data_IF_661160251505
#
_entry.id   IF_661160251505
#
_cell.length_a   1.000
_cell.length_b   1.000
_cell.length_c   1.000
_cell.angle_alpha   90.00
_cell.angle_beta   90.00
_cell.angle_gamma   90.00
#
_symmetry.space_group_name_H-M   'P 1'
#
loop_
_entity.id
_entity.type
_entity.pdbx_description
1 polymer ?
#
# COMPACT_ATOMS: atom_id res chain seq x y z
N UNK A 1 -49.32 12.68 27.17
CA UNK A 1 -48.22 11.25 27.13
C UNK A 1 -47.16 11.81 26.60
N UNK A 2 -46.39 11.54 27.59
CA UNK A 2 -44.59 12.32 27.58
C UNK A 2 -44.12 11.58 26.02
N UNK A 3 -43.58 11.54 25.42
CA UNK A 3 -42.81 11.64 24.07
C UNK A 3 -42.26 10.85 25.36
N UNK A 4 -41.30 9.80 24.65
CA UNK A 4 -40.03 8.74 25.09
C UNK A 4 -39.21 9.24 23.86
N UNK A 5 -38.05 10.02 24.76
CA UNK A 5 -36.88 10.11 23.61
C UNK A 5 -36.09 9.11 22.99
N UNK A 6 -36.04 8.60 21.97
CA UNK A 6 -35.74 7.78 21.17
C UNK A 6 -34.28 7.84 21.03
N UNK A 7 -33.64 7.02 22.34
CA UNK A 7 -32.30 7.84 22.48
C UNK A 7 -31.42 6.29 21.69
N UNK A 8 -30.44 6.06 20.94
CA UNK A 8 -29.96 5.27 20.60
C UNK A 8 -28.59 4.60 21.49
N UNK A 9 -28.13 3.58 21.36
CA UNK A 9 -27.38 2.72 22.05
C UNK A 9 -25.81 3.77 22.01
N UNK A 10 -25.64 4.02 20.51
CA UNK A 10 -24.48 5.18 20.42
C UNK A 10 -24.99 6.36 21.09
N UNK A 11 -25.78 6.92 21.22
CA UNK A 11 -25.99 8.28 21.96
C UNK A 11 -25.99 7.94 23.38
N UNK A 12 -26.44 6.93 24.33
CA UNK A 12 -26.49 6.13 25.45
C UNK A 12 -24.93 6.05 25.58
N UNK A 13 -23.72 5.32 25.26
CA UNK A 13 -22.75 5.24 24.86
C UNK A 13 -21.93 6.68 25.10
N UNK A 14 -21.86 7.46 23.80
CA UNK A 14 -21.91 8.59 23.93
C UNK A 14 -21.74 9.72 25.20
N UNK A 15 -23.16 9.37 25.81
CA UNK A 15 -23.75 9.94 27.17
C UNK A 15 -22.61 9.41 28.31
N UNK A 16 -22.78 8.42 28.12
CA UNK A 16 -21.87 7.30 29.37
C UNK A 16 -20.72 7.70 29.49
N UNK A 17 -19.86 7.86 28.25
CA UNK A 17 -18.45 8.07 27.77
C UNK A 17 -18.12 9.75 29.12
N UNK A 18 -19.10 10.48 28.47
CA UNK A 18 -19.21 11.34 29.38
C UNK A 18 -19.46 11.77 30.68
N UNK A 19 -20.28 10.30 31.10
CA UNK A 19 -19.83 10.07 32.60
C UNK A 19 -19.16 9.84 33.39
N UNK A 20 -18.26 8.75 32.70
CA UNK A 20 -17.45 8.29 33.22
C UNK A 20 -16.08 8.65 33.77
N UNK A 21 -15.97 9.87 32.85
CA UNK A 21 -14.88 10.64 33.55
C UNK A 21 -14.56 11.29 35.26
N UNK A 22 -16.30 11.10 35.42
CA UNK A 22 -15.99 11.65 37.21
C UNK A 22 -15.84 10.17 37.72
N UNK A 23 -15.44 8.77 37.53
CA UNK A 23 -15.12 8.05 38.65
C UNK A 23 -14.77 6.59 38.18
N UNK A 24 -13.58 6.44 38.32
CA UNK A 24 -12.45 5.20 38.12
C UNK A 24 -12.70 3.61 36.77
N UNK A 25 -11.63 3.79 36.78
CA UNK A 25 -10.72 2.27 36.22
C UNK A 25 -10.82 2.20 34.42
N UNK A 26 -10.11 3.42 33.92
CA UNK A 26 -9.35 3.16 32.68
C UNK A 26 -7.71 3.68 32.76
N UNK A 27 -7.10 2.47 32.18
CA UNK A 27 -5.81 2.96 32.25
C UNK A 27 -5.27 4.13 31.39
N UNK A 28 -4.25 5.24 31.80
CA UNK A 28 -4.22 5.63 31.61
C UNK A 28 -3.84 6.13 29.71
N UNK A 29 -3.76 4.76 29.17
CA UNK A 29 -3.56 4.59 28.07
C UNK A 29 -5.39 5.16 27.03
N UNK A 30 -6.04 4.39 27.73
CA UNK A 30 -7.60 3.95 27.69
C UNK A 30 -8.03 5.80 27.74
N UNK A 31 -7.51 6.40 28.84
CA UNK A 31 -8.08 7.90 28.87
C UNK A 31 -7.21 8.27 27.65
N UNK A 32 -6.19 8.46 27.34
CA UNK A 32 -5.77 9.12 26.26
C UNK A 32 -6.42 9.22 24.86
N UNK A 33 -6.37 7.68 24.93
CA UNK A 33 -7.48 7.21 23.70
C UNK A 33 -9.17 8.05 23.61
N UNK A 34 -9.58 8.29 24.84
CA UNK A 34 -11.44 8.49 25.17
C UNK A 34 -11.10 10.36 24.91
N UNK A 35 -9.81 10.57 25.68
CA UNK A 35 -9.81 12.12 25.44
C UNK A 35 -9.64 12.93 24.27
N UNK A 36 -9.11 11.89 23.29
CA UNK A 36 -9.09 12.36 22.07
C UNK A 36 -9.96 12.67 21.12
N UNK A 37 -10.91 11.82 21.90
CA UNK A 37 -12.68 12.11 21.50
C UNK A 37 -13.34 13.43 22.05
N UNK A 38 -13.04 13.88 23.03
CA UNK A 38 -13.62 15.01 23.69
C UNK A 38 -13.27 16.25 24.07
N UNK A 39 -12.03 16.76 23.23
CA UNK A 39 -12.02 18.19 22.12
C UNK A 39 -12.78 18.10 21.39
N UNK A 40 -13.79 19.21 21.31
CA UNK A 40 -14.17 19.99 20.28
C UNK A 40 -13.47 20.92 18.99
N UNK A 41 -12.27 19.99 18.93
CA UNK A 41 -11.17 20.14 17.74
C UNK A 41 -12.13 18.64 17.16
N UNK A 42 -12.33 18.66 15.62
CA UNK A 42 -12.77 17.54 15.10
C UNK A 42 -11.28 17.22 14.51
N UNK A 43 -11.34 15.72 15.14
CA UNK A 43 -10.65 14.85 15.36
C UNK A 43 -10.18 14.70 13.60
N UNK A 44 -8.82 15.02 12.86
CA UNK A 44 -8.56 14.95 11.72
C UNK A 44 -7.26 14.41 11.82
N UNK A 45 -7.25 12.92 11.86
CA UNK A 45 -6.14 11.59 11.63
C UNK A 45 -5.14 12.45 10.82
N UNK A 46 -5.21 12.61 9.58
CA UNK A 46 -4.11 12.85 8.85
C UNK A 46 -3.42 14.22 9.45
N UNK A 47 -3.71 14.96 10.04
CA UNK A 47 -2.70 15.77 10.93
C UNK A 47 -1.87 15.15 12.18
N UNK A 48 -2.45 13.64 12.65
CA UNK A 48 -1.47 13.61 13.46
C UNK A 48 -0.24 13.46 13.10
N UNK A 49 1.10 13.69 14.20
CA UNK A 49 1.91 13.32 14.22
C UNK A 49 2.51 11.84 14.65
N UNK A 50 3.58 11.23 13.86
CA UNK A 50 4.35 9.79 14.89
C UNK A 50 4.09 8.53 13.95
N UNK A 51 4.08 7.39 14.44
CA UNK A 51 3.64 6.38 13.41
C UNK A 51 1.82 6.22 13.71
N UNK A 52 1.20 6.45 12.68
CA UNK A 52 0.07 6.08 12.91
C UNK A 52 -0.36 5.20 11.91
N UNK A 53 0.53 4.36 11.47
CA UNK A 53 0.24 3.07 10.74
C UNK A 53 -0.21 1.84 11.49
N UNK A 54 0.22 0.56 11.32
CA UNK A 54 0.12 -0.41 12.44
C UNK A 54 1.08 0.29 13.27
N UNK A 55 0.46 0.10 14.67
CA UNK A 55 0.73 0.76 15.69
C UNK A 55 0.72 -0.02 17.46
N UNK A 56 1.13 -0.60 18.32
CA UNK A 56 0.26 -0.94 19.20
C UNK A 56 -0.86 -0.39 19.55
N UNK A 57 -1.60 -1.49 20.00
CA UNK A 57 -3.13 -1.36 19.79
C UNK A 57 -4.32 -1.99 18.66
N UNK A 58 -3.30 -1.48 17.63
CA UNK A 58 -4.03 -1.65 16.24
C UNK A 58 -3.93 -3.13 16.11
N UNK A 59 -3.09 -4.19 16.58
CA UNK A 59 -2.75 -5.86 16.06
C UNK A 59 -3.55 -6.68 17.22
N UNK A 60 -3.27 -5.97 18.16
CA UNK A 60 -3.67 -6.75 19.65
C UNK A 60 -4.65 -7.36 19.58
N UNK A 61 -5.59 -7.48 19.64
CA UNK A 61 -6.84 -8.15 19.40
C UNK A 61 -6.64 -9.62 18.21
N UNK A 62 -5.94 -8.85 17.46
CA UNK A 62 -6.22 -9.74 16.02
C UNK A 62 -4.76 -10.86 16.60
N UNK A 63 -3.71 -10.65 16.94
CA UNK A 63 -2.71 -11.44 17.65
C UNK A 63 -3.52 -12.28 18.98
N UNK A 64 -4.10 -11.66 19.53
CA UNK A 64 -4.43 -12.47 20.68
C UNK A 64 -5.47 -13.61 20.08
N UNK A 65 -6.33 -13.24 19.04
CA UNK A 65 -7.22 -14.37 18.58
C UNK A 65 -5.95 -15.32 17.78
N UNK A 66 -5.36 -15.35 16.97
CA UNK A 66 -4.57 -15.86 15.52
C UNK A 66 -3.58 -16.40 16.12
N UNK A 67 -2.69 -16.07 17.53
CA UNK A 67 -1.65 -16.70 18.38
C UNK A 67 -1.47 -16.76 19.32
N UNK A 68 -2.57 -16.62 20.18
CA UNK A 68 -2.50 -16.58 21.62
C UNK A 68 -4.18 -17.53 22.24
N UNK A 69 -4.96 -17.80 20.99
CA UNK A 69 -6.19 -18.52 21.22
C UNK A 69 -6.74 -17.67 22.19
N UNK A 70 -7.36 -16.40 22.24
CA UNK A 70 -8.21 -16.01 22.68
C UNK A 70 -9.65 -16.05 22.26
N UNK A 71 -10.67 -15.96 22.96
CA UNK A 71 -11.90 -15.83 22.69
C UNK A 71 -12.28 -15.20 23.15
N UNK A 72 -13.81 -14.59 22.40
CA UNK A 72 -14.69 -13.23 23.38
C UNK A 72 -16.06 -14.71 22.82
N UNK A 73 -17.01 -14.47 24.18
CA UNK A 73 -18.31 -14.88 24.49
C UNK A 73 -19.22 -13.99 23.13
N UNK A 74 -19.98 -15.37 22.38
CA UNK A 74 -20.95 -14.64 21.55
C UNK A 74 -21.93 -13.76 21.98
N UNK A 75 -22.51 -12.40 21.93
CA UNK A 75 -23.02 -11.50 22.37
C UNK A 75 -24.44 -12.19 22.75
N UNK A 76 -25.05 -12.28 23.75
CA UNK A 76 -26.34 -12.84 23.58
C UNK A 76 -27.70 -12.26 23.73
N UNK A 77 -26.78 -10.81 22.92
CA UNK A 77 -28.54 -10.00 22.80
C UNK A 77 -27.85 -9.23 21.65
N UNK A 78 -28.83 -8.94 20.77
CA UNK A 78 -28.38 -7.98 19.52
C UNK A 78 -27.90 -6.44 20.02
N UNK A 79 -27.23 -5.92 20.27
CA UNK A 79 -26.94 -4.33 20.15
C UNK A 79 -26.94 -3.41 19.47
N UNK A 80 -27.60 -3.73 18.41
CA UNK A 80 -27.69 -2.42 17.11
C UNK A 80 -28.78 -2.90 16.21
N UNK A 81 -28.79 -2.20 15.21
CA UNK A 81 -29.69 -2.57 14.24
C UNK A 81 -29.42 -3.24 13.48
N UNK A 82 -30.16 -3.52 12.40
CA UNK A 82 -29.84 -4.55 11.17
C UNK A 82 -28.87 -4.10 10.38
N UNK A 83 -27.62 -4.46 9.44
CA UNK A 83 -26.94 -3.76 8.39
C UNK A 83 -27.51 -4.93 7.26
N UNK A 84 -27.49 -4.05 6.02
CA UNK A 84 -27.15 -4.90 4.48
C UNK A 84 -26.11 -5.10 3.92
N UNK A 85 -24.88 -4.57 4.77
CA UNK A 85 -23.71 -4.70 4.60
C UNK A 85 -23.01 -4.71 5.93
N UNK A 86 -21.70 -5.55 5.88
CA UNK A 86 -20.88 -5.16 7.74
C UNK A 86 -19.53 -5.65 6.22
N UNK A 87 -18.92 -4.75 6.54
CA UNK A 87 -17.35 -4.28 5.61
C UNK A 87 -16.38 -4.53 6.79
N UNK A 88 -15.13 -5.29 6.69
CA UNK A 88 -14.20 -5.63 8.17
C UNK A 88 -13.08 -4.85 7.00
N UNK A 89 -12.53 -3.91 7.82
CA UNK A 89 -11.72 -3.16 6.78
C UNK A 89 -12.26 -1.79 6.38
N UNK A 90 -11.81 -0.68 6.41
CA UNK A 90 -12.26 0.90 6.08
C UNK A 90 -10.86 1.26 5.02
N UNK A 91 -10.00 0.10 4.38
CA UNK A 91 -9.08 0.64 3.29
C UNK A 91 -9.71 0.57 1.89
N UNK A 92 -9.21 0.72 0.89
CA UNK A 92 -9.58 0.81 -0.65
C UNK A 92 -10.33 0.26 -0.92
N UNK A 93 -10.63 -1.24 -1.07
CA UNK A 93 -11.18 -2.53 -1.01
C UNK A 93 -12.31 -2.34 -0.46
N UNK A 94 -12.21 -1.88 1.01
CA UNK A 94 -13.43 -2.22 1.78
C UNK A 94 -14.95 -1.12 1.74
N UNK A 95 -13.77 0.24 1.13
CA UNK A 95 -14.88 1.24 0.39
C UNK A 95 -15.50 1.31 -0.55
N UNK A 96 -14.83 0.76 -1.45
CA UNK A 96 -15.17 0.33 -2.74
C UNK A 96 -16.11 -1.02 -2.56
N UNK A 97 -15.94 -2.01 -2.13
CA UNK A 97 -17.07 -2.62 -1.46
C UNK A 97 -18.43 -2.37 -1.00
N UNK A 98 -18.30 -1.38 -0.32
CA UNK A 98 -19.93 -0.32 0.23
C UNK A 98 -20.08 0.47 -0.69
N UNK A 99 -19.08 1.28 -1.25
CA UNK A 99 -19.37 2.23 -2.62
C UNK A 99 -20.33 1.30 -3.91
N UNK A 100 -20.09 0.38 -4.42
CA UNK A 100 -20.81 -0.65 -5.11
C UNK A 100 -21.67 -1.43 -4.89
N UNK A 101 -21.95 -1.67 -3.57
CA UNK A 101 -23.08 -2.58 -3.12
C UNK A 101 -23.87 -1.40 -2.80
N UNK A 102 -23.85 0.09 -2.29
CA UNK A 102 -24.73 1.13 -2.59
C UNK A 102 -25.16 1.76 -3.67
N UNK A 103 -24.62 1.23 -5.24
CA UNK A 103 -24.85 1.92 -5.81
C UNK A 103 -25.62 0.81 -6.48
N UNK A 104 -25.85 -0.75 -6.25
CA UNK A 104 -26.45 -2.12 -6.81
C UNK A 104 -28.10 -1.55 -6.04
N UNK A 105 -27.64 -1.29 -4.84
CA UNK A 105 -29.05 -1.49 -3.83
C UNK A 105 -29.67 -0.55 -3.14
N UNK A 106 -28.72 0.68 -4.09
CA UNK A 106 -29.60 2.09 -3.21
C UNK A 106 -29.14 2.75 -2.25
N UNK A 107 -29.53 4.64 -1.97
CA UNK A 107 -28.76 5.20 -0.95
C UNK A 107 -29.03 4.68 0.09
N UNK A 108 -30.13 3.70 0.47
CA UNK A 108 -31.02 3.99 1.55
C UNK A 108 -30.40 3.26 2.43
N UNK A 109 -29.11 1.72 1.75
CA UNK A 109 -28.65 0.63 2.10
C UNK A 109 -27.33 1.34 3.63
N UNK A 110 -27.69 0.32 4.42
CA UNK A 110 -27.49 0.84 6.15
C UNK A 110 -26.59 -0.47 5.99
N UNK A 111 -24.70 0.75 5.41
CA UNK A 111 -24.00 -0.15 5.63
C UNK A 111 -22.80 -0.30 7.08
N UNK A 112 -22.13 -0.84 7.33
CA UNK A 112 -21.31 -1.07 8.52
C UNK A 112 -19.82 -1.08 7.99
N UNK A 113 -19.15 -0.08 8.18
CA UNK A 113 -17.78 -0.27 8.28
C UNK A 113 -16.50 -0.27 9.45
N UNK A 114 -16.42 -1.20 9.53
CA UNK A 114 -15.30 -1.67 10.71
C UNK A 114 -13.83 -1.53 10.82
N UNK A 115 -13.11 -0.39 11.43
CA UNK A 115 -11.34 0.07 11.04
C UNK A 115 -10.65 0.15 12.14
N UNK A 116 -9.96 -1.15 12.64
CA UNK A 116 -9.11 -0.83 13.61
C UNK A 116 -7.96 0.16 14.14
N UNK A 117 -8.25 1.16 12.86
CA UNK A 117 -7.37 2.21 12.78
C UNK A 117 -8.18 4.02 12.96
N UNK A 118 -7.28 4.95 13.37
CA UNK A 118 -7.83 6.18 13.52
C UNK A 118 -8.84 7.24 12.42
N UNK A 119 -8.28 6.31 10.97
CA UNK A 119 -8.90 6.84 10.42
C UNK A 119 -8.97 5.79 8.84
N UNK A 120 -9.62 6.03 7.67
CA UNK A 120 -9.96 5.71 6.66
C UNK A 120 -9.29 5.11 5.80
N UNK A 121 -8.80 4.52 4.90
CA UNK A 121 -8.05 4.18 3.72
C UNK A 121 -7.15 3.31 3.88
N UNK A 122 -6.85 3.10 4.93
CA UNK A 122 -5.71 1.77 4.56
C UNK A 122 -4.54 2.20 4.49
N UNK A 123 -3.39 1.11 3.52
CA UNK A 123 -2.60 2.03 2.74
C UNK A 123 -2.43 3.34 2.15
N UNK A 124 -3.50 3.75 1.73
CA UNK A 124 -3.55 4.60 1.00
C UNK A 124 -3.90 5.95 1.37
N UNK A 125 -4.12 5.95 3.07
CA UNK A 125 -4.28 6.82 3.74
C UNK A 125 -3.24 7.81 3.81
N UNK A 126 -3.36 9.94 4.10
CA UNK A 126 -2.56 10.75 3.49
C UNK A 126 -2.28 10.85 4.91
N UNK A 127 -1.26 11.36 4.76
CA UNK A 127 -0.33 12.12 6.26
C UNK A 127 0.10 13.35 5.71
N UNK A 128 -0.09 14.59 6.43
CA UNK A 128 -0.17 16.01 6.28
C UNK A 128 0.52 16.65 7.40
N UNK A 129 1.94 17.58 6.99
CA UNK A 129 2.93 18.04 7.27
C UNK A 129 3.08 19.40 7.67
N UNK A 130 3.04 20.62 8.50
CA UNK A 130 3.89 21.78 8.26
C UNK A 130 4.58 21.76 8.74
N UNK A 131 5.70 22.19 7.62
CA UNK A 131 7.30 22.64 7.63
C UNK A 131 7.53 23.91 7.08
N UNK A 132 8.17 24.46 7.66
CA UNK A 132 8.18 26.03 7.56
C UNK A 132 6.81 27.15 7.11
N UNK A 133 6.17 26.85 7.42
CA UNK A 133 4.67 27.49 7.62
C UNK A 133 4.10 26.70 6.01
N UNK A 134 4.82 25.82 5.61
CA UNK A 134 4.00 25.13 4.77
C UNK A 134 3.72 23.88 4.62
N UNK A 135 1.79 23.46 4.43
CA UNK A 135 1.39 22.34 4.29
C UNK A 135 2.08 21.72 3.52
N UNK A 136 2.27 19.96 3.72
CA UNK A 136 2.76 18.94 2.65
C UNK A 136 2.35 17.71 2.63
N UNK A 137 1.65 16.90 1.61
CA UNK A 137 0.72 16.05 1.84
C UNK A 137 1.79 15.22 1.57
N UNK A 138 1.96 13.80 1.98
CA UNK A 138 2.40 12.74 1.57
C UNK A 138 1.61 11.53 1.94
N UNK A 139 1.68 10.24 1.43
CA UNK A 139 0.91 9.07 1.54
C UNK A 139 1.50 8.19 2.89
N UNK A 140 0.97 7.59 3.34
CA UNK A 140 0.81 6.51 4.23
C UNK A 140 1.07 4.85 3.94
N UNK A 141 1.27 4.45 2.95
CA UNK A 141 2.11 3.64 1.94
C UNK A 141 1.69 3.41 0.25
N UNK A 142 0.69 3.64 -0.02
CA UNK A 142 0.06 3.65 -1.29
C UNK A 142 0.46 4.70 -2.50
N UNK A 143 1.92 5.13 -3.07
CA UNK A 143 2.53 6.05 -3.34
C UNK A 143 1.77 6.55 -4.61
N UNK A 144 1.31 5.92 -5.72
CA UNK A 144 0.39 6.22 -6.73
C UNK A 144 -0.22 4.87 -7.16
N UNK A 145 -0.80 5.59 -8.54
CA UNK A 145 -1.78 4.90 -9.62
C UNK A 145 -1.08 4.27 -10.41
N UNK A 146 -0.41 2.88 -10.77
CA UNK A 146 0.10 2.39 -11.53
C UNK A 146 -0.87 2.03 -12.96
N UNK A 147 -0.46 2.63 -13.53
CA UNK A 147 -0.73 2.14 -15.39
C UNK A 147 -2.68 1.90 -15.26
N UNK A 148 -3.28 3.37 -14.64
CA UNK A 148 -5.03 3.20 -14.60
C UNK A 148 -5.62 3.20 -16.18
N UNK A 149 -4.59 3.38 -17.23
CA UNK A 149 -5.11 2.78 -18.38
C UNK A 149 -5.33 1.62 -18.78
N UNK A 150 -4.94 0.84 -18.31
CA UNK A 150 -5.05 -0.83 -18.06
C UNK A 150 -5.90 -1.42 -17.51
N UNK A 151 -6.33 -0.58 -16.30
CA UNK A 151 -7.34 -0.97 -15.31
C UNK A 151 -8.43 -1.59 -16.20
N UNK A 152 -9.60 -2.29 -15.30
CA UNK A 152 -10.36 -2.88 -15.53
C UNK A 152 -11.83 -2.08 -15.52
N UNK A 153 -13.07 -2.25 -16.69
CA UNK A 153 -13.76 -1.17 -16.85
C UNK A 153 -14.70 -0.33 -15.29
N UNK A 154 -14.71 -1.38 -14.45
CA UNK A 154 -14.74 -1.42 -13.10
C UNK A 154 -13.98 -0.32 -11.78
N UNK A 155 -12.55 -0.58 -12.48
CA UNK A 155 -11.43 0.11 -11.72
C UNK A 155 -11.43 1.47 -12.35
N UNK A 156 -11.62 2.10 -13.72
CA UNK A 156 -11.84 3.04 -14.46
C UNK A 156 -13.06 3.65 -14.02
N UNK A 157 -14.19 2.91 -13.78
CA UNK A 157 -15.83 4.12 -13.24
C UNK A 157 -15.28 4.19 -12.23
N UNK A 158 -14.37 3.40 -11.13
CA UNK A 158 -14.67 3.75 -10.18
C UNK A 158 -13.78 5.31 -9.76
N UNK A 159 -12.58 5.66 -10.54
CA UNK A 159 -11.72 6.72 -9.82
C UNK A 159 -12.74 7.88 -10.90
N UNK A 160 -13.47 7.34 -11.63
CA UNK A 160 -14.09 8.28 -12.11
C UNK A 160 -15.57 8.71 -11.06
N UNK A 161 -15.90 8.15 -10.53
CA UNK A 161 -17.14 8.04 -9.72
C UNK A 161 -16.74 8.46 -8.51
N UNK A 162 -15.85 8.85 -8.26
CA UNK A 162 -15.18 9.25 -6.80
C UNK A 162 -14.71 10.89 -7.18
N UNK A 163 -14.02 11.22 -8.76
CA UNK A 163 -13.61 12.41 -8.98
C UNK A 163 -12.29 12.24 -9.03
N UNK A 164 -11.52 11.37 -9.19
CA UNK A 164 -10.19 11.17 -9.77
C UNK A 164 -9.85 11.07 -11.32
N UNK A 165 -9.43 12.40 -11.41
CA UNK A 165 -8.74 12.79 -13.21
C UNK A 165 -7.65 12.30 -12.65
N UNK A 166 -6.64 11.11 -13.70
CA UNK A 166 -5.41 10.57 -13.36
C UNK A 166 -4.65 11.46 -14.27
N UNK A 167 -5.01 12.13 -15.37
CA UNK A 167 -4.17 12.78 -15.87
C UNK A 167 -3.45 14.48 -15.51
N UNK A 168 -3.67 14.97 -14.16
CA UNK A 168 -3.67 16.01 -13.48
C UNK A 168 -2.30 15.25 -12.54
N UNK A 169 -2.28 14.05 -12.78
CA UNK A 169 -0.34 13.29 -12.39
C UNK A 169 0.36 14.14 -12.81
N UNK A 170 0.19 14.55 -13.95
CA UNK A 170 1.48 14.63 -14.88
C UNK A 170 1.46 16.45 -14.77
N UNK A 171 0.62 17.05 -14.21
CA UNK A 171 0.66 18.70 -13.72
C UNK A 171 1.59 18.70 -12.51
N UNK A 172 1.50 17.79 -11.48
CA UNK A 172 2.05 17.56 -10.03
C UNK A 172 2.81 17.04 -10.08
N UNK A 173 3.57 16.09 -10.89
CA UNK A 173 4.45 15.16 -10.54
C UNK A 173 6.07 15.84 -11.75
N UNK A 174 6.96 16.14 -10.87
CA UNK A 174 7.93 16.98 -11.47
C UNK A 174 8.99 15.62 -12.15
N UNK A 175 8.93 15.43 -13.30
CA UNK A 175 9.34 14.21 -13.97
C UNK A 175 10.85 14.84 -13.91
N UNK A 176 11.34 16.10 -14.07
CA UNK A 176 12.70 16.45 -14.68
C UNK A 176 13.34 16.82 -12.84
N UNK A 177 12.39 16.39 -12.27
CA UNK A 177 13.33 16.29 -10.72
C UNK A 177 15.11 15.70 -10.40
N UNK A 178 15.17 14.91 -11.14
CA UNK A 178 16.35 14.26 -11.00
C UNK A 178 17.17 14.79 -11.84
N UNK A 179 16.73 14.83 -13.40
CA UNK A 179 17.54 15.51 -14.60
C UNK A 179 17.77 16.57 -14.26
N UNK A 180 16.94 17.72 -13.51
CA UNK A 180 17.22 19.45 -13.45
C UNK A 180 18.79 19.40 -12.56
N UNK A 181 18.81 18.42 -11.47
CA UNK A 181 19.73 18.24 -10.03
C UNK A 181 20.66 17.66 -10.47
N UNK A 182 20.60 17.25 -11.95
CA UNK A 182 21.64 16.06 -12.08
C UNK A 182 22.15 15.10 -11.37
N UNK A 183 21.23 14.71 -10.99
CA UNK A 183 21.30 13.45 -10.21
C UNK A 183 20.67 11.69 -11.12
N UNK A 184 21.72 10.96 -10.43
CA UNK A 184 21.80 9.76 -11.58
C UNK A 184 21.28 8.33 -10.37
N UNK A 185 21.11 7.04 -10.86
CA UNK A 185 20.64 6.27 -10.26
C UNK A 185 21.95 5.54 -10.39
N UNK A 186 22.68 4.84 -9.32
CA UNK A 186 23.58 4.43 -9.36
C UNK A 186 23.48 2.74 -8.65
N UNK A 187 24.52 1.84 -9.29
CA UNK A 187 24.39 0.35 -8.96
C UNK A 187 25.82 0.36 -8.12
N UNK A 188 25.50 0.04 -6.92
CA UNK A 188 26.82 -0.40 -5.96
C UNK A 188 26.92 -1.79 -6.44
N UNK A 189 27.96 -2.50 -6.26
CA UNK A 189 29.25 -3.21 -6.13
C UNK A 189 29.95 -3.36 -5.10
N UNK A 190 29.50 -4.36 -3.83
CA UNK A 190 29.99 -4.75 -2.94
C UNK A 190 31.39 -5.29 -2.82
N UNK A 191 32.50 -4.84 -2.22
CA UNK A 191 33.83 -5.77 -1.75
C UNK A 191 33.56 -7.37 -1.95
N UNK A 192 32.69 -7.35 -1.03
CA UNK A 192 32.58 -9.04 -0.81
C UNK A 192 31.85 -10.17 -1.46
N UNK A 193 31.45 -9.39 -2.29
CA UNK A 193 30.68 -9.91 -3.66
C UNK A 193 31.65 -9.80 -5.20
N UNK A 194 31.96 -9.14 -5.66
CA UNK A 194 32.73 -8.01 -6.24
C UNK A 194 34.24 -8.23 -6.42
N UNK A 195 34.91 -8.04 -5.05
CA UNK A 195 36.04 -7.87 -5.51
C UNK A 195 36.73 -6.62 -4.95
N UNK A 196 35.50 -5.54 -4.73
CA UNK A 196 35.84 -4.23 -4.53
C UNK A 196 34.30 -3.43 -4.44
N UNK A 197 34.52 -2.36 -3.28
CA UNK A 197 33.66 -1.44 -3.09
C UNK A 197 33.63 -0.58 -4.73
N UNK A 198 32.91 -0.51 -5.27
CA UNK A 198 32.43 0.33 -6.58
C UNK A 198 31.03 0.43 -6.91
N UNK A 199 30.68 2.09 -7.54
CA UNK A 199 29.21 2.22 -8.44
C UNK A 199 29.22 3.04 -9.66
N UNK A 200 28.50 2.36 -10.12
CA UNK A 200 28.01 2.42 -11.61
C UNK A 200 27.13 3.17 -12.07
N UNK A 201 26.80 3.71 -13.15
CA UNK A 201 25.48 3.98 -13.52
C UNK A 201 24.39 2.79 -13.47
N UNK A 202 23.30 2.91 -12.86
CA UNK A 202 22.38 1.82 -13.00
C UNK A 202 21.60 1.13 -13.98
N UNK A 203 22.06 0.06 -14.78
CA UNK A 203 21.40 0.16 -15.76
C UNK A 203 19.64 -0.36 -15.79
N UNK A 204 19.71 -0.95 -14.87
CA UNK A 204 17.87 -1.43 -14.22
C UNK A 204 17.10 -0.59 -14.32
N UNK A 205 17.15 0.60 -14.36
CA UNK A 205 16.26 1.97 -13.30
C UNK A 205 16.87 3.12 -14.72
N UNK A 206 17.51 3.41 -15.49
CA UNK A 206 17.32 4.36 -16.53
C UNK A 206 16.62 4.06 -17.29
N UNK A 207 15.37 4.94 -17.89
CA UNK A 207 14.67 4.88 -19.28
C UNK A 207 15.99 4.99 -20.12
N UNK A 208 16.65 4.12 -20.68
CA UNK A 208 17.96 4.42 -21.45
C UNK A 208 17.01 4.13 -22.68
N UNK A 209 16.51 5.18 -23.26
CA UNK A 209 16.41 5.46 -24.67
C UNK A 209 17.20 4.23 -25.59
N UNK A 210 16.76 3.21 -26.46
CA UNK A 210 17.36 2.38 -27.00
C UNK A 210 18.62 2.72 -27.38
N UNK A 211 19.83 2.49 -26.90
CA UNK A 211 20.71 2.95 -26.89
C UNK A 211 21.94 1.98 -26.64
N UNK A 212 21.97 1.22 -27.70
CA UNK A 212 22.81 0.23 -27.40
C UNK A 212 23.93 -0.13 -26.96
N UNK A 213 24.81 1.47 -27.76
CA UNK A 213 25.85 1.96 -26.91
C UNK A 213 26.01 2.20 -25.92
N UNK A 214 25.23 3.09 -25.27
CA UNK A 214 25.00 3.44 -24.09
C UNK A 214 25.20 2.34 -23.11
N UNK A 215 24.02 1.62 -23.07
CA UNK A 215 24.27 0.00 -22.44
C UNK A 215 25.46 -0.57 -22.40
N UNK A 216 26.23 -1.07 -23.29
CA UNK A 216 27.43 -1.20 -23.28
C UNK A 216 28.29 -0.67 -22.60
N UNK A 217 28.40 0.75 -22.76
CA UNK A 217 29.42 1.25 -22.03
C UNK A 217 29.16 1.05 -20.05
N UNK A 218 28.18 1.34 -20.28
CA UNK A 218 27.17 1.02 -18.43
C UNK A 218 28.00 -0.48 -18.05
N UNK A 219 27.85 -1.45 -19.13
CA UNK A 219 27.69 -2.35 -18.30
C UNK A 219 29.64 -2.74 -18.23
N UNK A 220 30.45 -2.44 -19.09
CA UNK A 220 31.67 -2.06 -19.43
C UNK A 220 32.11 -1.97 -18.21
N UNK A 221 31.64 -0.79 -17.61
CA UNK A 221 32.00 0.13 -16.23
C UNK A 221 31.91 -1.32 -15.02
N UNK A 222 31.00 -2.49 -15.35
CA UNK A 222 31.38 -3.19 -13.59
C UNK A 222 31.99 -3.88 -13.91
N UNK A 223 32.16 -4.38 -12.29
CA UNK A 223 33.33 -5.08 -12.20
C UNK A 223 32.90 -6.63 -11.58
N UNK A 224 32.50 -7.49 -13.01
CA UNK A 224 32.44 -8.58 -13.20
C UNK A 224 32.87 -9.16 -14.35
N UNK A 225 32.77 -10.43 -14.60
CA UNK A 225 33.87 -10.74 -15.84
C UNK A 225 32.80 -10.63 -17.47
N UNK A 226 34.11 -10.59 -18.19
CA UNK A 226 33.16 -10.67 -19.48
C UNK A 226 32.50 -11.14 -19.98
N UNK A 227 32.18 -12.45 -19.34
CA UNK A 227 32.07 -13.45 -20.23
C UNK A 227 30.08 -12.69 -19.64
N UNK A 228 30.30 -12.26 -18.41
CA UNK A 228 28.70 -12.05 -17.58
C UNK A 228 28.73 -10.72 -18.15
N UNK A 229 29.09 -10.04 -18.41
CA UNK A 229 29.08 -8.42 -19.01
C UNK A 229 28.13 -8.78 -20.58
N UNK A 230 28.99 -9.93 -21.47
CA UNK A 230 27.93 -10.08 -22.37
C UNK A 230 27.02 -11.14 -22.25
N UNK A 231 26.99 -11.77 -21.33
CA UNK A 231 25.42 -12.38 -20.85
C UNK A 231 24.23 -11.18 -20.18
N UNK A 232 24.62 -10.67 -19.35
CA UNK A 232 23.79 -9.22 -19.10
C UNK A 232 22.93 -8.24 -20.19
N UNK A 233 23.96 -7.94 -20.72
CA UNK A 233 24.03 -7.02 -22.60
C UNK A 233 23.09 -7.62 -23.20
N UNK A 234 23.12 -9.14 -23.59
CA UNK A 234 22.60 -9.88 -24.12
C UNK A 234 20.49 -10.35 -23.36
N UNK A 235 21.06 -10.52 -21.76
CA UNK A 235 19.54 -10.55 -21.32
C UNK A 235 18.79 -9.14 -21.22
N UNK A 236 19.47 -7.97 -21.75
CA UNK A 236 18.74 -6.56 -21.70
C UNK A 236 18.42 -6.31 -23.31
N UNK A 237 19.07 -7.02 -23.84
CA UNK A 237 18.63 -6.49 -25.85
C UNK A 237 17.75 -7.79 -26.54
N UNK A 238 18.11 -8.88 -25.90
CA UNK A 238 17.35 -10.00 -27.07
C UNK A 238 15.91 -9.81 -26.23
N UNK A 239 15.49 -10.25 -27.28
CA UNK A 239 13.82 -10.48 -27.42
C UNK A 239 13.78 -12.00 -27.58
N UNK A 240 14.43 -12.80 -26.95
CA UNK A 240 14.50 -14.57 -27.38
C UNK A 240 13.38 -14.83 -25.90
N UNK A 241 12.97 -15.71 -26.94
CA UNK A 241 11.76 -16.33 -25.85
C UNK A 241 12.14 -17.26 -25.30
N UNK A 242 12.04 -18.11 -23.82
CA UNK A 242 13.33 -18.73 -23.25
C UNK A 242 12.40 -20.59 -23.21
N UNK A 243 11.03 -19.84 -23.18
CA UNK A 243 9.91 -20.80 -22.97
C UNK A 243 9.53 -21.10 -24.34
N UNK A 244 10.15 -20.93 -25.26
CA UNK A 244 9.98 -21.53 -26.86
C UNK A 244 9.99 -22.91 -26.63
N UNK A 245 8.61 -23.42 -27.00
CA UNK A 245 9.02 -25.18 -27.47
C UNK A 245 8.03 -25.58 -26.09
N UNK A 246 8.42 -24.88 -24.96
CA UNK A 246 7.64 -25.49 -23.72
C UNK A 246 5.97 -25.35 -24.29
N UNK A 247 5.55 -26.88 -23.41
CA UNK A 247 3.88 -27.12 -23.91
C UNK A 247 2.79 -25.74 -24.02
N UNK A 248 2.04 -26.55 -23.57
CA UNK A 248 0.53 -25.21 -23.07
C UNK A 248 1.03 -23.49 -22.15
N UNK A 249 0.44 -22.61 -22.87
CA UNK A 249 -0.05 -21.64 -21.81
C UNK A 249 0.83 -21.50 -20.11
N UNK A 250 -0.70 -22.80 -20.05
CA UNK A 250 -0.93 -23.47 -18.79
C UNK A 250 0.25 -24.21 -18.06
N UNK A 251 0.73 -24.61 -19.14
CA UNK A 251 2.26 -25.20 -18.43
C UNK A 251 3.21 -23.94 -17.86
N UNK A 252 3.66 -22.86 -18.84
CA UNK A 252 4.41 -21.79 -18.55
C UNK A 252 3.83 -21.42 -17.50
N UNK A 253 3.00 -20.93 -17.16
CA UNK A 253 2.39 -20.08 -15.94
C UNK A 253 2.53 -21.31 -14.82
N UNK A 254 1.96 -22.32 -14.89
CA UNK A 254 2.02 -23.98 -13.72
C UNK A 254 3.74 -23.65 -13.38
N UNK A 255 4.74 -23.30 -14.34
CA UNK A 255 6.54 -23.48 -14.01
C UNK A 255 6.65 -22.09 -13.54
N UNK A 256 6.12 -21.09 -14.04
CA UNK A 256 6.71 -19.19 -13.69
C UNK A 256 6.19 -19.18 -12.32
N UNK A 257 5.58 -19.81 -11.98
CA UNK A 257 4.25 -19.82 -10.77
C UNK A 257 5.56 -20.25 -9.41
N UNK A 258 6.14 -21.46 -9.82
CA UNK A 258 7.00 -22.47 -8.78
C UNK A 258 8.57 -21.47 -8.98
N UNK A 259 8.90 -21.09 -10.28
CA UNK A 259 10.18 -20.43 -10.17
C UNK A 259 10.34 -19.33 -9.72
N UNK A 260 11.26 -18.88 -8.63
CA UNK A 260 11.19 -17.91 -8.75
C UNK A 260 12.26 -17.01 -10.04
N UNK A 261 12.35 -15.71 -10.16
CA UNK A 261 12.83 -14.64 -11.10
C UNK A 261 14.70 -15.47 -11.23
N UNK A 262 15.12 -15.02 -9.71
CA UNK A 262 16.84 -15.56 -10.26
C UNK A 262 17.02 -17.37 -10.57
N UNK A 263 16.31 -18.04 -9.81
CA UNK A 263 15.68 -19.47 -10.79
C UNK A 263 15.43 -19.89 -12.38
N UNK A 264 14.86 -18.81 -12.58
CA UNK A 264 14.45 -18.91 -13.84
C UNK A 264 15.62 -18.00 -14.71
N UNK A 265 16.35 -17.23 -14.30
CA UNK A 265 17.90 -16.69 -14.86
C UNK A 265 18.67 -17.91 -15.19
N UNK A 266 19.06 -18.68 -13.64
CA UNK A 266 19.92 -19.30 -13.74
C UNK A 266 19.66 -20.86 -14.71
N UNK A 267 18.24 -21.14 -14.80
CA UNK A 267 17.79 -22.43 -15.10
C UNK A 267 17.73 -22.33 -16.79
N UNK A 268 16.66 -21.50 -17.36
CA UNK A 268 16.51 -21.09 -18.47
C UNK A 268 17.06 -20.00 -19.46
N UNK A 269 17.44 -18.92 -18.51
CA UNK A 269 18.71 -18.25 -19.46
C UNK A 269 20.07 -18.14 -19.46
N UNK A 270 20.23 -19.20 -18.52
CA UNK A 270 21.71 -19.72 -18.61
C UNK A 270 22.73 -18.35 -17.57
N UNK A 271 21.84 -17.58 -17.36
CA UNK A 271 23.06 -16.26 -16.70
C UNK A 271 23.77 -17.12 -15.60
N UNK A 272 25.29 -16.20 -15.60
CA UNK A 272 25.85 -16.60 -14.81
C UNK A 272 25.41 -15.77 -13.43
N UNK A 273 26.46 -16.48 -12.32
CA UNK A 273 25.58 -16.27 -10.59
C UNK A 273 25.99 -14.82 -10.34
N UNK A 274 27.12 -14.47 -10.84
CA UNK A 274 27.35 -12.97 -10.58
C UNK A 274 26.43 -11.74 -10.85
N UNK A 275 25.49 -12.12 -11.87
CA UNK A 275 24.75 -11.00 -12.53
C UNK A 275 23.63 -11.42 -12.07
N UNK A 276 23.30 -12.47 -11.10
CA UNK A 276 21.98 -13.12 -10.84
C UNK A 276 21.68 -12.33 -9.53
N UNK A 277 22.57 -12.05 -8.77
CA UNK A 277 22.68 -11.49 -7.37
C UNK A 277 21.66 -10.60 -7.03
#
# INVERSE_FOLDING_TARGET
MTKKLNINRRDFMNGFAMSLTAGTALSPFELFAMNHQTSNELLYPPELIGMRGNHPGSFEVAHALARNGARWAEPSNQTDHDYDLVVVGGGISGLSAAYLYRQRHGRNSNILILDNHDDFGGHAKRNEFTVDGKQLICYGGSQSIAEPGSWSAVGKKLLKDVAIETDRFYDYFDRDYFKNRKLRRGLYFSRDQYGKDYVSDNILGTEIEDNEQEIIDIINAYPIAETSKAALFKLLSATENYLLGMGSQEDKINLLRRTSYSDFLRKYANIQEEVVQ
#
